data_IF_581562333333
#
_entry.id   IF_581562333333
#
_cell.length_a   1.000
_cell.length_b   1.000
_cell.length_c   1.000
_cell.angle_alpha   90.00
_cell.angle_beta   90.00
_cell.angle_gamma   90.00
#
_symmetry.space_group_name_H-M   'P 1'
#
loop_
_entity.id
_entity.type
_entity.pdbx_description
1 polymer ?
#
# COMPACT_ATOMS: atom_id res chain seq x y z
N UNK A 1 13.71 21.03 77.29
CA UNK A 1 13.17 21.22 76.09
C UNK A 1 13.58 19.86 75.43
N UNK A 2 11.86 19.52 74.73
CA UNK A 2 11.71 18.22 74.28
C UNK A 2 9.95 18.85 73.67
N UNK A 3 10.00 19.99 73.50
CA UNK A 3 8.92 20.06 72.49
C UNK A 3 8.23 21.04 71.35
N UNK A 4 9.68 21.22 70.72
CA UNK A 4 10.04 22.06 69.70
C UNK A 4 10.00 20.78 68.74
N UNK A 5 10.68 19.62 68.27
CA UNK A 5 10.64 18.67 67.49
C UNK A 5 9.76 17.72 66.85
N UNK A 6 8.46 17.83 67.88
CA UNK A 6 7.15 17.35 67.35
C UNK A 6 6.32 18.43 66.33
N UNK A 7 6.43 19.81 66.63
CA UNK A 7 5.75 21.16 65.98
C UNK A 7 6.45 20.89 64.50
N UNK A 8 7.78 20.68 64.42
CA UNK A 8 8.26 20.47 62.84
C UNK A 8 8.12 19.86 61.62
N UNK A 9 7.41 18.37 62.65
CA UNK A 9 6.80 17.18 61.92
C UNK A 9 5.77 17.32 61.21
N UNK A 10 4.72 17.99 62.07
CA UNK A 10 3.35 18.55 61.53
C UNK A 10 3.45 19.55 60.74
N UNK A 11 4.32 20.14 60.36
CA UNK A 11 4.60 21.14 59.12
C UNK A 11 4.90 20.68 58.17
N UNK A 12 5.33 19.50 57.73
CA UNK A 12 5.97 19.24 56.54
C UNK A 12 4.84 17.77 55.95
N UNK A 13 4.07 17.70 56.80
CA UNK A 13 2.48 16.79 56.51
C UNK A 13 1.48 17.73 55.55
N UNK A 14 1.70 18.99 55.39
CA UNK A 14 0.32 19.32 54.77
C UNK A 14 0.73 20.31 53.26
N UNK A 15 1.98 19.66 52.87
CA UNK A 15 2.25 20.44 51.56
C UNK A 15 2.26 19.63 50.27
N UNK A 16 1.76 17.98 50.73
CA UNK A 16 1.49 17.22 49.82
C UNK A 16 -0.33 17.14 49.77
N UNK A 17 -0.68 18.50 49.23
CA UNK A 17 -2.14 18.25 48.66
C UNK A 17 -3.01 17.05 47.77
N UNK A 18 -3.78 16.81 47.53
CA UNK A 18 -3.73 15.50 46.79
C UNK A 18 -3.69 15.88 45.12
N UNK A 19 -2.94 14.89 44.43
CA UNK A 19 -2.85 15.30 43.22
C UNK A 19 -4.35 15.38 42.39
N UNK A 20 -4.94 16.57 42.53
CA UNK A 20 -6.02 16.56 42.14
C UNK A 20 -6.29 16.77 40.91
N UNK A 21 -6.84 15.91 40.14
CA UNK A 21 -6.89 15.99 38.91
C UNK A 21 -6.72 16.93 38.01
N UNK A 22 -5.63 17.21 37.14
CA UNK A 22 -5.24 18.76 36.53
C UNK A 22 -6.23 19.34 35.42
N UNK A 23 -7.49 19.75 36.51
CA UNK A 23 -8.22 20.37 34.73
C UNK A 23 -7.99 21.31 34.03
N UNK A 24 -7.76 20.55 32.52
CA UNK A 24 -7.77 21.24 30.91
C UNK A 24 -8.25 22.23 31.21
N UNK A 25 -7.79 23.98 30.82
CA UNK A 25 -8.55 24.32 30.48
C UNK A 25 -8.47 24.83 29.28
N UNK A 26 -9.60 25.89 28.01
CA UNK A 26 -9.68 26.19 27.39
C UNK A 26 -9.73 27.60 27.07
N UNK A 27 -9.31 28.60 26.47
CA UNK A 27 -9.39 29.82 26.22
C UNK A 27 -8.89 30.49 24.73
N UNK A 28 -9.14 31.48 24.36
CA UNK A 28 -8.83 32.07 23.32
C UNK A 28 -7.93 33.24 22.90
N UNK A 29 -6.79 33.03 22.96
CA UNK A 29 -5.59 34.08 22.34
C UNK A 29 -6.21 35.68 22.10
N UNK A 30 -5.12 36.52 22.59
CA UNK A 30 -4.57 37.60 21.71
C UNK A 30 -5.38 37.68 20.24
N UNK A 31 -4.55 36.48 19.66
CA UNK A 31 -4.70 36.31 18.14
C UNK A 31 -5.59 35.63 17.28
N UNK A 32 -6.94 35.28 18.32
CA UNK A 32 -8.05 34.44 18.07
C UNK A 32 -8.28 32.97 18.11
N UNK A 33 -7.13 32.68 18.31
CA UNK A 33 -6.83 31.24 18.09
C UNK A 33 -7.13 30.49 19.27
N UNK A 34 -7.70 29.17 19.28
CA UNK A 34 -8.33 28.38 20.93
C UNK A 34 -6.75 27.88 21.07
N UNK A 35 -6.26 27.71 22.73
CA UNK A 35 -5.26 26.74 23.27
C UNK A 35 -6.10 26.63 24.32
N UNK A 36 -5.39 25.40 24.91
CA UNK A 36 -5.72 24.71 25.74
C UNK A 36 -4.41 24.43 26.99
N UNK A 37 -4.79 24.30 27.75
CA UNK A 37 -3.84 24.10 29.23
C UNK A 37 -4.19 23.85 30.58
N UNK A 38 -3.72 23.56 31.32
CA UNK A 38 -4.02 23.47 32.69
C UNK A 38 -3.98 25.07 33.33
N UNK A 39 -3.40 25.74 33.36
CA UNK A 39 -2.88 27.34 33.42
C UNK A 39 -3.23 28.57 32.78
N UNK A 40 -4.32 28.79 31.91
CA UNK A 40 -4.11 29.86 31.65
C UNK A 40 -3.68 31.25 31.68
N UNK A 41 -3.55 31.69 31.10
CA UNK A 41 -2.53 33.31 31.10
C UNK A 41 -3.71 34.18 32.23
N UNK A 42 -3.32 34.86 32.97
CA UNK A 42 -4.14 35.93 33.27
C UNK A 42 -4.44 36.77 33.08
N UNK A 43 -6.32 37.37 32.83
CA UNK A 43 -6.64 38.08 32.44
C UNK A 43 -7.35 37.15 30.86
N UNK A 44 -7.14 36.20 30.84
CA UNK A 44 -7.99 35.70 29.32
C UNK A 44 -9.12 34.43 30.12
N UNK A 45 -10.16 34.83 29.29
CA UNK A 45 -11.37 34.45 29.71
C UNK A 45 -11.29 32.81 29.54
N UNK A 46 -10.96 32.03 30.49
CA UNK A 46 -10.36 30.08 30.20
C UNK A 46 -12.23 29.63 30.98
N UNK A 47 -12.28 28.65 30.15
CA UNK A 47 -13.33 27.85 30.26
C UNK A 47 -12.96 26.34 30.85
N UNK A 48 -13.71 25.85 31.50
CA UNK A 48 -12.99 24.10 31.86
C UNK A 48 -13.81 23.64 30.38
N UNK A 49 -12.23 22.72 29.83
CA UNK A 49 -12.41 22.28 28.49
C UNK A 49 -13.58 21.32 28.32
N UNK A 50 -13.66 20.67 29.47
CA UNK A 50 -14.63 19.52 29.94
C UNK A 50 -16.12 19.93 29.77
N UNK A 51 -16.41 21.26 30.00
CA UNK A 51 -17.97 22.24 30.27
C UNK A 51 -18.06 22.74 29.07
N UNK A 52 -16.94 23.29 28.41
CA UNK A 52 -16.90 23.17 26.57
C UNK A 52 -17.94 22.41 25.75
N UNK A 53 -16.66 21.75 25.98
CA UNK A 53 -17.23 20.30 25.48
C UNK A 53 -18.51 19.68 25.71
N UNK A 54 -18.88 19.68 27.11
CA UNK A 54 -20.67 19.43 27.07
C UNK A 54 -21.68 20.58 26.38
N UNK A 55 -21.46 21.81 26.91
CA UNK A 55 -22.31 22.61 25.73
C UNK A 55 -21.93 22.87 24.64
N UNK A 56 -20.40 22.44 23.84
CA UNK A 56 -20.73 21.43 22.61
C UNK A 56 -21.55 20.61 21.79
N UNK A 57 -21.56 20.05 22.81
CA UNK A 57 -22.66 18.99 22.53
C UNK A 57 -24.02 18.57 23.22
N UNK A 58 -24.37 19.75 23.57
CA UNK A 58 -25.70 19.82 24.03
C UNK A 58 -26.77 19.18 22.97
N UNK A 59 -27.25 18.37 22.23
CA UNK A 59 -27.59 17.65 21.26
C UNK A 59 -28.03 16.50 21.42
N UNK A 60 -28.72 15.57 21.28
CA UNK A 60 -29.07 14.13 21.73
C UNK A 60 -27.73 13.83 20.63
N UNK A 61 -26.83 12.69 21.78
CA UNK A 61 -25.62 12.04 21.62
C UNK A 61 -25.85 11.67 19.81
N UNK A 62 -26.94 10.70 19.82
CA UNK A 62 -27.86 10.71 18.23
C UNK A 62 -27.17 11.67 17.39
N UNK A 63 -27.32 12.47 17.16
CA UNK A 63 -26.77 13.51 16.42
C UNK A 63 -25.66 13.96 16.08
N UNK A 64 -25.35 14.47 16.88
CA UNK A 64 -23.46 14.00 17.07
C UNK A 64 -22.69 13.17 16.38
N UNK A 65 -22.84 11.81 16.70
CA UNK A 65 -22.79 10.36 16.56
C UNK A 65 -22.92 10.05 14.58
N UNK A 66 -24.07 10.67 14.54
CA UNK A 66 -24.68 10.78 12.98
C UNK A 66 -24.08 11.41 11.95
N UNK A 67 -23.33 12.68 12.69
CA UNK A 67 -22.92 13.93 11.69
C UNK A 67 -21.45 13.48 11.62
N UNK A 68 -20.68 12.96 12.64
CA UNK A 68 -19.47 12.50 12.92
C UNK A 68 -19.51 11.41 11.78
N UNK A 69 -20.32 10.14 11.60
CA UNK A 69 -20.33 9.20 11.00
C UNK A 69 -20.56 9.30 9.48
N UNK A 70 -20.97 10.82 9.05
CA UNK A 70 -21.46 11.23 7.45
C UNK A 70 -19.78 11.82 7.37
N UNK A 71 -19.44 12.81 8.21
CA UNK A 71 -18.30 13.40 7.90
C UNK A 71 -17.22 12.10 8.05
N UNK A 72 -17.19 11.45 8.57
CA UNK A 72 -16.02 9.85 8.17
C UNK A 72 -16.30 9.29 6.90
N UNK A 73 -17.46 8.81 6.71
CA UNK A 73 -18.08 8.87 4.74
C UNK A 73 -17.47 9.71 3.99
N UNK A 74 -17.22 11.36 4.04
CA UNK A 74 -16.82 12.14 3.20
C UNK A 74 -15.72 12.19 3.02
N UNK A 75 -14.61 11.68 4.27
CA UNK A 75 -13.93 11.56 4.05
C UNK A 75 -12.88 10.56 3.99
N UNK A 76 -13.73 9.47 3.77
CA UNK A 76 -13.53 7.76 3.10
C UNK A 76 -13.42 8.22 1.55
N UNK A 77 -14.70 9.26 1.02
CA UNK A 77 -15.00 9.38 -0.37
C UNK A 77 -13.88 10.13 -0.94
N UNK A 78 -13.60 10.89 0.00
CA UNK A 78 -12.60 12.27 -0.92
C UNK A 78 -10.97 11.44 -0.96
N UNK A 79 -10.78 10.13 0.38
CA UNK A 79 -9.23 10.03 -0.15
C UNK A 79 -9.64 8.64 -0.96
N UNK A 80 -10.37 8.31 -1.48
CA UNK A 80 -10.54 6.60 -2.93
C UNK A 80 -10.17 7.80 -3.78
N UNK A 81 -11.37 8.97 -4.15
CA UNK A 81 -11.13 9.98 -5.10
C UNK A 81 -9.58 10.39 -5.00
N UNK A 82 -9.07 10.98 -4.50
CA UNK A 82 -7.56 11.00 -4.47
C UNK A 82 -6.80 9.92 -4.77
N UNK A 83 -6.70 8.79 -4.04
CA UNK A 83 -6.12 7.50 -4.40
C UNK A 83 -6.14 7.00 -6.20
N UNK A 84 -7.35 7.15 -6.70
CA UNK A 84 -7.76 6.78 -7.98
C UNK A 84 -6.96 8.18 -8.93
N UNK A 85 -7.26 9.34 -8.67
CA UNK A 85 -6.38 10.26 -9.34
C UNK A 85 -4.85 10.00 -9.20
N UNK A 86 -4.22 9.56 -8.16
CA UNK A 86 -2.91 9.37 -8.11
C UNK A 86 -2.05 8.11 -9.52
N UNK A 87 -1.13 8.66 -10.14
CA UNK A 87 -0.70 7.97 -11.34
C UNK A 87 0.03 6.44 -10.42
N UNK A 88 -0.13 5.14 -11.48
CA UNK A 88 0.38 4.51 -11.21
C UNK A 88 1.98 4.14 -11.28
N UNK A 89 2.85 4.75 -10.65
CA UNK A 89 4.44 4.23 -10.80
C UNK A 89 4.94 5.50 -12.22
N UNK A 90 6.05 6.19 -12.02
CA UNK A 90 7.39 5.82 -11.86
C UNK A 90 8.90 6.38 -11.17
N UNK A 91 9.71 5.62 -9.93
CA UNK A 91 9.96 6.34 -9.17
C UNK A 91 10.93 5.45 -8.39
N UNK A 92 12.34 5.78 -7.96
CA UNK A 92 12.86 5.12 -6.86
C UNK A 92 12.90 5.04 -5.30
N UNK A 93 11.72 5.77 -4.99
CA UNK A 93 11.57 5.77 -3.27
C UNK A 93 10.02 5.67 -2.86
N UNK A 94 9.15 4.56 -3.58
CA UNK A 94 7.80 4.07 -3.35
C UNK A 94 7.02 4.25 -3.89
N UNK A 95 6.82 3.93 -5.18
CA UNK A 95 5.50 4.02 -5.68
C UNK A 95 4.33 3.19 -5.29
N UNK A 96 3.10 3.80 -5.19
CA UNK A 96 2.31 3.29 -5.30
C UNK A 96 2.10 1.79 -6.27
N UNK A 97 2.45 1.10 -6.23
CA UNK A 97 1.86 -0.21 -7.43
C UNK A 97 0.46 -0.43 -7.71
N UNK A 98 0.33 -0.65 -9.08
CA UNK A 98 -1.08 -0.78 -9.10
C UNK A 98 -1.85 -1.80 -8.11
N UNK A 99 -1.43 -2.61 -8.16
CA UNK A 99 -1.42 -3.85 -6.79
C UNK A 99 -1.70 -2.75 -5.75
N UNK A 100 -0.67 -2.12 -4.94
CA UNK A 100 -1.35 -1.58 -3.72
C UNK A 100 -2.00 -0.85 -3.93
N UNK A 101 -1.80 0.65 -4.95
CA UNK A 101 -3.21 1.24 -4.82
C UNK A 101 -4.52 0.37 -4.96
N UNK A 102 -4.79 -0.81 -5.43
CA UNK A 102 -6.22 -1.59 -4.97
C UNK A 102 -6.04 -1.83 -3.59
N UNK A 103 -5.20 -2.35 -3.26
CA UNK A 103 -5.37 -2.93 -2.27
C UNK A 103 -6.01 -1.41 -0.69
N UNK A 104 -5.03 -0.42 -1.36
CA UNK A 104 -5.87 0.38 -0.48
C UNK A 104 -7.03 0.94 -0.55
N UNK A 105 -7.59 0.98 -1.70
CA UNK A 105 -9.27 1.01 -2.51
C UNK A 105 -10.13 0.15 -1.39
N UNK A 106 -9.69 -1.24 -1.57
CA UNK A 106 -10.31 -1.70 -1.07
C UNK A 106 -10.47 -2.21 0.48
N UNK A 107 -9.37 -1.71 1.43
CA UNK A 107 -9.08 -1.21 2.50
C UNK A 107 -10.23 -0.02 2.92
N UNK A 108 -10.40 0.65 2.17
CA UNK A 108 -11.38 2.38 2.44
C UNK A 108 -12.81 1.63 1.95
N UNK A 109 -12.64 0.73 1.38
CA UNK A 109 -14.32 0.43 0.73
C UNK A 109 -14.61 -0.47 2.20
N UNK A 110 -13.72 -1.35 2.36
CA UNK A 110 -13.56 -1.77 4.25
C UNK A 110 -14.09 -1.45 5.42
N UNK A 111 -13.77 -0.14 5.38
CA UNK A 111 -13.92 0.53 6.35
C UNK A 111 -15.03 1.61 6.25
N UNK A 112 -15.65 1.57 4.69
CA UNK A 112 -16.96 2.30 4.70
C UNK A 112 -18.12 1.54 4.62
N UNK A 113 -18.28 0.11 4.51
CA UNK A 113 -18.98 -1.00 4.85
C UNK A 113 -19.01 -1.11 6.44
N UNK A 114 -17.81 -1.34 7.21
CA UNK A 114 -18.11 -0.80 8.79
C UNK A 114 -18.70 0.26 9.58
N UNK A 115 -18.54 1.42 9.02
CA UNK A 115 -19.01 2.45 9.13
C UNK A 115 -20.82 2.53 8.97
N UNK A 116 -21.45 2.15 7.56
CA UNK A 116 -22.19 1.89 7.50
C UNK A 116 -23.50 0.62 7.80
N UNK A 117 -22.44 -0.42 8.44
CA UNK A 117 -23.31 -1.87 8.66
C UNK A 117 -22.90 -1.70 10.72
N UNK A 118 -22.29 -0.68 11.29
CA UNK A 118 -21.62 -0.93 12.28
C UNK A 118 -20.64 -1.97 12.87
N UNK A 119 -20.44 -2.71 11.86
CA UNK A 119 -19.97 -4.06 12.25
C UNK A 119 -18.26 -3.92 11.84
N UNK A 120 -16.98 -4.70 12.62
CA UNK A 120 -16.04 -4.32 12.64
C UNK A 120 -15.67 -4.61 10.63
N UNK A 121 -14.30 -3.50 10.43
CA UNK A 121 -13.75 -3.71 9.05
C UNK A 121 -12.91 -4.86 8.57
N UNK A 122 -12.51 -5.47 9.26
CA UNK A 122 -11.83 -6.95 9.15
C UNK A 122 -12.76 -7.43 8.79
N UNK A 123 -14.08 -7.62 8.26
CA UNK A 123 -15.20 -8.54 8.49
C UNK A 123 -15.48 -8.81 7.15
N UNK A 124 -15.21 -7.23 6.33
CA UNK A 124 -15.34 -7.01 5.25
C UNK A 124 -13.89 -6.99 4.27
N UNK A 125 -13.37 -7.08 5.17
CA UNK A 125 -11.80 -7.63 4.27
C UNK A 125 -12.23 -8.75 3.67
N UNK A 126 -12.10 -9.31 2.38
CA UNK A 126 -11.63 -10.06 1.45
C UNK A 126 -10.27 -11.31 2.22
N UNK A 127 -10.53 -12.64 1.98
CA UNK A 127 -10.91 -13.48 3.03
C UNK A 127 -9.10 -13.60 3.97
N UNK A 128 -9.37 -14.35 5.09
CA UNK A 128 -8.46 -13.63 6.22
C UNK A 128 -6.88 -14.27 5.68
N UNK A 129 -6.09 -13.74 6.17
CA UNK A 129 -4.81 -13.63 5.46
C UNK A 129 -3.92 -14.41 4.89
N UNK A 130 -4.44 -15.75 5.63
CA UNK A 130 -3.70 -17.22 5.23
C UNK A 130 -4.39 -17.65 3.69
N UNK A 131 -5.93 -17.04 3.37
CA UNK A 131 -6.58 -17.41 2.22
C UNK A 131 -5.97 -16.62 1.42
N UNK A 132 -5.10 -15.62 1.63
CA UNK A 132 -4.60 -14.23 0.52
C UNK A 132 -3.42 -15.21 0.66
N UNK A 133 -2.35 -15.85 0.94
CA UNK A 133 -1.25 -16.43 0.85
C UNK A 133 -1.47 -17.83 0.64
N UNK A 134 -2.56 -18.78 0.87
CA UNK A 134 -3.22 -19.78 -0.52
C UNK A 134 -3.04 -18.87 -1.71
N UNK A 135 -3.73 -18.23 -2.04
CA UNK A 135 -4.25 -18.09 -3.73
C UNK A 135 -2.81 -17.75 -4.08
N UNK A 136 -1.96 -16.51 -3.43
CA UNK A 136 -0.77 -15.94 -3.81
C UNK A 136 0.23 -17.53 -4.25
N UNK A 137 0.33 -18.73 -3.59
CA UNK A 137 0.94 -19.68 -3.52
C UNK A 137 0.54 -20.17 -4.90
N UNK A 138 -0.92 -20.39 -5.12
CA UNK A 138 -1.56 -20.61 -6.49
C UNK A 138 -1.39 -20.42 -7.72
N UNK A 139 -1.03 -19.04 -7.53
CA UNK A 139 -0.59 -17.78 -8.70
C UNK A 139 0.85 -18.41 -8.98
N UNK A 140 1.89 -18.70 -7.70
CA UNK A 140 2.81 -18.76 -7.81
C UNK A 140 3.58 -20.28 -8.55
N UNK A 141 2.65 -21.14 -8.56
CA UNK A 141 3.02 -23.08 -8.90
C UNK A 141 2.22 -22.43 -10.41
N UNK A 142 1.26 -21.73 -10.83
CA UNK A 142 0.91 -21.60 -12.00
C UNK A 142 1.51 -20.77 -12.71
N UNK A 143 2.10 -19.45 -12.13
CA UNK A 143 3.49 -19.10 -13.09
C UNK A 143 4.71 -20.11 -13.19
N UNK A 144 5.03 -20.98 -12.29
CA UNK A 144 6.63 -21.91 -12.49
C UNK A 144 5.71 -22.76 -13.66
N UNK A 145 4.48 -23.53 -14.13
CA UNK A 145 4.13 -24.26 -14.73
C UNK A 145 3.89 -23.56 -16.33
N UNK A 146 3.20 -22.61 -16.60
CA UNK A 146 3.75 -22.08 -17.40
C UNK A 146 4.95 -21.40 -17.92
N UNK A 147 5.83 -21.35 -17.49
CA UNK A 147 7.16 -20.63 -17.16
C UNK A 147 7.77 -21.87 -17.81
N UNK A 148 7.99 -23.18 -17.33
CA UNK A 148 8.17 -24.74 -17.75
C UNK A 148 7.46 -25.12 -19.33
N UNK A 149 6.19 -24.83 -19.33
CA UNK A 149 5.54 -24.70 -20.50
C UNK A 149 6.12 -24.16 -21.94
N UNK A 150 6.32 -23.13 -21.42
CA UNK A 150 6.84 -21.70 -22.69
C UNK A 150 8.56 -22.44 -22.61
N UNK A 151 9.47 -22.41 -21.94
CA UNK A 151 10.67 -23.39 -21.89
C UNK A 151 10.49 -24.65 -23.16
N UNK A 152 9.87 -25.55 -22.87
CA UNK A 152 9.53 -26.53 -23.56
C UNK A 152 9.14 -26.43 -24.96
N UNK A 153 8.05 -25.44 -25.25
CA UNK A 153 7.59 -25.02 -26.30
C UNK A 153 9.12 -23.99 -26.91
N UNK A 154 9.80 -23.21 -26.48
CA UNK A 154 11.19 -23.00 -27.05
C UNK A 154 12.07 -23.54 -27.49
N UNK A 155 12.15 -24.77 -26.68
CA UNK A 155 13.13 -26.10 -27.25
C UNK A 155 12.58 -26.64 -28.42
N UNK A 156 10.89 -26.76 -28.46
CA UNK A 156 10.36 -27.59 -29.45
C UNK A 156 10.91 -26.72 -30.75
N UNK A 157 10.54 -24.76 -30.67
CA UNK A 157 11.10 -24.15 -32.10
C UNK A 157 12.25 -24.49 -32.22
N UNK A 158 13.49 -24.67 -31.33
CA UNK A 158 14.38 -24.66 -32.19
C UNK A 158 14.83 -25.53 -32.72
N UNK A 159 14.28 -26.82 -32.10
CA UNK A 159 14.52 -28.32 -32.86
C UNK A 159 14.02 -28.31 -34.07
N UNK A 160 12.90 -27.09 -34.49
CA UNK A 160 12.20 -26.99 -35.66
C UNK A 160 13.09 -26.70 -36.61
N UNK A 161 13.49 -25.39 -36.14
CA UNK A 161 14.41 -24.66 -36.78
C UNK A 161 15.72 -25.21 -37.30
N UNK A 162 16.05 -25.96 -36.42
CA UNK A 162 17.51 -26.93 -36.56
C UNK A 162 17.53 -27.74 -37.57
N UNK A 163 16.32 -28.48 -37.82
CA UNK A 163 15.54 -29.48 -38.60
C UNK A 163 15.14 -28.69 -39.98
N UNK A 164 15.09 -27.50 -40.03
CA UNK A 164 14.76 -26.60 -41.48
C UNK A 164 16.28 -26.01 -41.78
N UNK A 165 17.35 -26.08 -41.00
CA UNK A 165 18.62 -25.16 -41.46
C UNK A 165 19.22 -26.32 -42.05
N UNK A 166 19.02 -27.88 -41.27
CA UNK A 166 19.80 -28.63 -41.89
C UNK A 166 19.44 -28.86 -43.55
N UNK A 167 17.59 -29.47 -43.46
CA UNK A 167 17.36 -29.35 -44.67
C UNK A 167 17.72 -28.27 -46.07
N UNK A 168 17.69 -27.26 -45.94
CA UNK A 168 17.80 -26.17 -46.32
C UNK A 168 19.75 -26.01 -47.03
N UNK A 169 20.40 -26.83 -45.91
CA UNK A 169 21.39 -26.93 -46.75
C UNK A 169 22.36 -27.76 -47.42
N UNK A 170 20.81 -29.10 -47.14
CA UNK A 170 20.83 -29.94 -47.81
C UNK A 170 20.90 -30.22 -49.21
N UNK A 171 19.65 -29.06 -49.78
CA UNK A 171 19.37 -28.53 -50.91
C UNK A 171 20.47 -27.78 -51.10
N UNK A 172 20.66 -26.50 -50.69
CA UNK A 172 22.10 -25.48 -51.49
C UNK A 172 22.85 -26.97 -51.51
N UNK A 173 23.75 -27.28 -50.92
CA UNK A 173 24.80 -28.47 -51.22
C UNK A 173 24.58 -28.91 -52.87
N UNK A 174 23.15 -29.54 -52.49
CA UNK A 174 22.39 -30.34 -53.92
C UNK A 174 22.64 -29.23 -55.27
N UNK A 175 21.83 -28.03 -54.69
CA UNK A 175 21.98 -27.12 -55.96
C UNK A 175 23.29 -26.76 -56.30
N UNK A 176 24.66 -26.81 -55.70
CA UNK A 176 25.83 -26.39 -55.63
C UNK A 176 26.34 -27.43 -56.95
N UNK A 177 26.05 -28.98 -56.43
CA UNK A 177 26.77 -30.19 -57.25
C UNK A 177 25.74 -29.62 -59.09
N UNK A 178 24.74 -29.48 -58.64
CA UNK A 178 23.95 -29.49 -60.36
C UNK A 178 24.39 -28.12 -61.33
N UNK A 179 25.19 -27.20 -60.22
CA UNK A 179 25.60 -25.52 -61.06
C UNK A 179 27.22 -25.88 -61.39
N UNK A 180 27.46 -26.70 -60.79
CA UNK A 180 29.33 -26.91 -60.86
C UNK A 180 29.42 -27.26 -62.48
N UNK A 181 30.66 -26.44 -63.49
CA UNK A 181 30.93 -26.61 -64.69
C UNK A 181 31.32 -27.92 -64.61
N UNK A 182 31.08 -28.70 -65.59
CA UNK A 182 31.48 -30.16 -65.90
C UNK A 182 32.92 -29.60 -66.50
N UNK A 183 33.91 -30.26 -66.73
CA UNK A 183 35.14 -30.14 -66.65
C UNK A 183 34.97 -30.57 -68.03
N UNK A 184 35.30 -29.66 -69.22
CA UNK A 184 35.48 -29.60 -70.66
C UNK A 184 36.87 -30.65 -71.13
N UNK A 185 36.27 -31.70 -71.42
CA UNK A 185 37.52 -32.44 -72.10
C UNK A 185 38.02 -32.38 -73.33
N UNK A 186 38.79 -31.61 -73.65
CA UNK A 186 38.61 -31.01 -74.93
C UNK A 186 39.77 -32.19 -75.90
N UNK A 187 39.17 -33.32 -77.15
CA UNK A 187 40.26 -33.99 -77.45
C UNK A 187 41.41 -33.18 -78.19
N UNK A 188 42.21 -33.22 -77.59
CA UNK A 188 43.53 -32.95 -77.95
C UNK A 188 43.55 -34.13 -79.56
N UNK A 189 43.62 -33.11 -80.77
CA UNK A 189 43.46 -33.61 -82.09
C UNK A 189 45.54 -33.58 -82.15
N UNK A 190 46.13 -34.75 -82.24
CA UNK A 190 47.21 -35.12 -82.54
C UNK A 190 47.72 -35.01 -84.05
N UNK A 191 47.76 -33.98 -84.41
CA UNK A 191 48.35 -34.06 -86.29
C UNK A 191 49.25 -34.33 -86.29
N UNK A 192 49.58 -35.52 -86.96
CA UNK A 192 50.58 -36.33 -87.59
C UNK A 192 51.39 -35.68 -88.58
N UNK A 193 52.29 -34.96 -88.74
CA UNK A 193 53.80 -34.76 -89.55
C UNK A 193 54.31 -36.02 -90.22
#
# INVERSE_FOLDING_TARGET
>A
MKLYFAVACLFIANVLGPAGAATLYRWTDNSGTVRYGYHPPPGMNAAPADDVQRNLYDGPIDAVCRNLSKEHLRLIDREMERIKKLPAGLGLEYELTPAAKQELILDLLAHRAALLSGRKASEFRSPSGQEMERIRERHEEEKKRLQQTLQAKDATIRMQQDKLDRTRRKYEAARHYLNAPYPLEVPVIIERR
#
